data_IF_759387195723
#
_entry.id   IF_759387195723
#
_cell.length_a   1.000
_cell.length_b   1.000
_cell.length_c   1.000
_cell.angle_alpha   90.00
_cell.angle_beta   90.00
_cell.angle_gamma   90.00
#
_symmetry.space_group_name_H-M   'P 1'
#
loop_
_entity.id
_entity.type
_entity.pdbx_description
1 polymer ?
#
# COMPACT_ATOMS: atom_id res chain seq x y z
N UNK A 1 -52.65 1.63 -24.15
CA UNK A 1 -52.24 2.16 -23.65
C UNK A 1 -51.81 3.57 -24.39
N UNK A 2 -51.67 4.30 -23.90
CA UNK A 2 -51.16 6.07 -23.40
C UNK A 2 -49.63 6.17 -24.09
N UNK A 3 -49.69 7.20 -25.13
CA UNK A 3 -48.37 7.69 -25.59
C UNK A 3 -47.11 7.71 -24.51
N UNK A 4 -47.60 8.37 -23.40
CA UNK A 4 -46.72 8.58 -22.22
C UNK A 4 -46.53 7.45 -21.88
N UNK A 5 -47.30 6.21 -21.57
CA UNK A 5 -46.71 5.76 -20.89
C UNK A 5 -45.36 4.40 -21.06
N UNK A 6 -45.89 4.53 -22.80
CA UNK A 6 -44.75 4.12 -23.90
C UNK A 6 -43.22 4.27 -23.62
N UNK A 7 -43.35 6.08 -23.90
CA UNK A 7 -41.99 6.83 -23.86
C UNK A 7 -41.28 6.26 -22.49
N UNK A 8 -42.18 6.18 -21.33
CA UNK A 8 -41.55 6.23 -19.83
C UNK A 8 -41.18 4.93 -19.85
N UNK A 9 -41.88 3.68 -20.59
CA UNK A 9 -40.60 2.34 -20.35
C UNK A 9 -40.19 2.21 -21.18
N UNK A 10 -39.85 3.39 -22.64
CA UNK A 10 -39.00 3.15 -23.11
C UNK A 10 -37.56 3.64 -22.76
N UNK A 11 -37.80 4.60 -21.79
CA UNK A 11 -36.87 5.32 -21.24
C UNK A 11 -36.01 4.87 -20.37
N UNK A 12 -37.04 4.14 -19.69
CA UNK A 12 -36.40 3.57 -18.21
C UNK A 12 -35.77 2.58 -18.35
N UNK A 13 -36.15 1.70 -19.44
CA UNK A 13 -35.32 0.68 -20.22
C UNK A 13 -34.19 0.88 -21.28
N UNK A 14 -34.13 2.17 -21.80
CA UNK A 14 -32.63 2.52 -22.25
C UNK A 14 -32.06 3.21 -21.05
N UNK A 15 -32.31 3.83 -20.08
CA UNK A 15 -31.45 3.78 -18.72
C UNK A 15 -31.16 2.77 -18.16
N UNK A 16 -31.58 1.75 -18.05
CA UNK A 16 -31.35 0.88 -16.98
C UNK A 16 -30.66 0.36 -17.86
N UNK A 17 -29.97 -0.30 -19.51
CA UNK A 17 -29.57 -0.54 -20.54
C UNK A 17 -27.95 -0.33 -20.12
N UNK A 18 -28.04 1.17 -20.33
CA UNK A 18 -27.09 1.90 -20.10
C UNK A 18 -26.39 2.13 -19.15
N UNK A 19 -26.80 1.84 -17.84
CA UNK A 19 -26.29 1.96 -16.68
C UNK A 19 -25.36 0.58 -16.99
N UNK A 20 -25.96 -0.69 -17.48
CA UNK A 20 -25.68 -1.63 -17.12
C UNK A 20 -24.16 -2.02 -18.10
N UNK A 21 -24.36 -1.34 -19.26
CA UNK A 21 -23.42 -1.06 -20.02
C UNK A 21 -21.88 -0.55 -19.69
N UNK A 22 -22.44 0.60 -18.81
CA UNK A 22 -21.32 1.66 -18.51
C UNK A 22 -21.09 0.50 -16.84
N UNK A 23 -21.41 -0.15 -16.01
CA UNK A 23 -20.58 -0.51 -15.51
C UNK A 23 -19.87 -1.30 -16.00
N UNK A 24 -19.86 -2.67 -17.19
CA UNK A 24 -19.07 -3.67 -17.64
C UNK A 24 -17.94 -2.42 -18.58
N UNK A 25 -18.01 -0.88 -18.56
CA UNK A 25 -17.18 -0.54 -19.38
C UNK A 25 -16.12 -0.36 -18.08
N UNK A 26 -16.48 -0.01 -17.05
CA UNK A 26 -15.95 0.89 -15.65
C UNK A 26 -14.98 -0.43 -15.10
N UNK A 27 -15.95 -1.27 -14.69
CA UNK A 27 -14.94 -2.71 -14.52
C UNK A 27 -13.89 -3.31 -15.50
N UNK A 28 -13.95 -2.94 -16.69
CA UNK A 28 -12.76 -3.41 -17.07
C UNK A 28 -12.10 -2.10 -17.37
N UNK A 29 -12.10 -1.02 -17.38
CA UNK A 29 -11.33 0.39 -16.60
C UNK A 29 -9.83 -0.13 -15.45
N UNK A 30 -11.22 -0.83 -14.49
CA UNK A 30 -10.65 -1.21 -13.17
C UNK A 30 -9.19 -2.38 -13.31
N UNK A 31 -10.10 -3.60 -13.76
CA UNK A 31 -9.06 -4.28 -14.18
C UNK A 31 -8.12 -4.14 -14.96
N UNK A 32 -7.39 -3.05 -15.82
CA UNK A 32 -6.81 -2.70 -16.16
C UNK A 32 -5.60 -2.13 -15.38
N UNK A 33 -6.37 -1.24 -14.46
CA UNK A 33 -5.52 -0.61 -13.51
C UNK A 33 -4.87 -1.28 -12.34
N UNK A 34 -5.43 -2.97 -12.11
CA UNK A 34 -5.19 -3.90 -11.14
C UNK A 34 -3.54 -4.38 -11.64
N UNK A 35 -3.77 -4.45 -12.80
CA UNK A 35 -2.13 -4.75 -13.49
C UNK A 35 -0.83 -3.79 -13.16
N UNK A 36 -1.40 -2.57 -12.97
CA UNK A 36 -0.59 -1.69 -12.49
C UNK A 36 -0.01 -1.72 -11.20
N UNK A 37 -0.99 -2.35 -10.31
CA UNK A 37 -0.49 -2.40 -9.45
C UNK A 37 -0.06 -3.14 -8.96
N UNK A 38 -0.03 -4.65 -9.58
CA UNK A 38 1.00 -5.85 -9.05
C UNK A 38 2.74 -5.64 -9.65
N UNK A 39 2.67 -4.78 -10.78
CA UNK A 39 4.38 -4.23 -11.19
C UNK A 39 4.39 -3.56 -9.94
N UNK A 40 3.73 -1.97 -9.49
CA UNK A 40 4.38 -1.39 -8.87
C UNK A 40 5.02 -2.20 -7.53
N UNK A 41 4.23 -3.35 -6.98
CA UNK A 41 4.32 -3.86 -5.69
C UNK A 41 5.54 -5.22 -6.31
N UNK A 42 5.70 -5.44 -7.08
CA UNK A 42 6.95 -6.30 -7.76
C UNK A 42 8.18 -5.39 -7.47
N UNK A 43 8.15 -4.45 -8.00
CA UNK A 43 9.34 -3.37 -7.69
C UNK A 43 9.69 -3.02 -6.43
N UNK A 44 8.73 -2.46 -5.41
CA UNK A 44 9.00 -2.79 -4.41
C UNK A 44 9.30 -3.34 -3.65
N UNK A 45 9.09 -4.88 -3.81
CA UNK A 45 9.48 -6.12 -3.66
C UNK A 45 11.13 -5.96 -4.06
N UNK A 46 11.48 -6.22 -5.04
CA UNK A 46 13.06 -5.98 -5.48
C UNK A 46 14.08 -4.56 -4.31
N UNK A 47 13.24 -3.54 -4.85
CA UNK A 47 13.74 -2.29 -3.56
C UNK A 47 14.24 -2.76 -2.18
N UNK A 48 12.79 -3.33 -1.61
CA UNK A 48 12.98 -3.92 -0.40
C UNK A 48 14.29 -5.04 0.00
N UNK A 49 13.83 -6.17 -0.79
CA UNK A 49 15.46 -6.95 -0.85
C UNK A 49 16.67 -6.55 -0.99
N UNK A 50 16.96 -5.72 -1.74
CA UNK A 50 18.49 -4.98 -2.14
C UNK A 50 18.43 -4.09 -0.60
N UNK A 51 17.61 -3.21 -0.15
CA UNK A 51 17.93 -2.62 1.23
C UNK A 51 18.06 -3.39 2.02
N UNK A 52 17.48 -4.37 2.24
CA UNK A 52 17.58 -5.58 3.64
C UNK A 52 19.35 -6.17 3.20
N UNK A 53 19.42 -6.64 1.94
CA UNK A 53 20.87 -7.14 1.59
C UNK A 53 22.03 -6.05 1.98
N UNK A 54 21.90 -4.69 1.75
CA UNK A 54 22.82 -3.40 2.11
C UNK A 54 22.65 -3.49 3.61
N UNK A 55 21.89 -3.39 4.42
CA UNK A 55 21.73 -3.37 5.62
C UNK A 55 22.28 -4.47 6.73
N UNK A 56 22.22 -6.19 6.05
CA UNK A 56 23.28 -6.93 6.34
C UNK A 56 24.91 -6.43 6.08
N UNK A 57 25.11 -6.10 4.93
CA UNK A 57 26.57 -5.94 4.89
C UNK A 57 26.97 -4.78 5.99
N UNK A 58 26.54 -3.69 6.22
CA UNK A 58 26.72 -2.77 6.92
C UNK A 58 26.51 -2.99 8.13
N UNK A 59 26.16 -3.88 8.55
CA UNK A 59 26.06 -4.43 10.22
C UNK A 59 27.16 -5.76 10.24
N UNK A 60 27.32 -6.50 9.11
CA UNK A 60 28.85 -7.16 9.44
C UNK A 60 30.17 -6.46 9.08
N UNK A 61 30.05 -4.93 8.62
CA UNK A 61 31.25 -4.30 8.54
C UNK A 61 31.34 -3.34 9.77
N UNK A 62 29.76 -3.02 10.99
CA UNK A 62 30.09 -2.38 11.94
C UNK A 62 30.69 -3.82 12.84
N UNK A 63 30.15 -4.65 12.79
CA UNK A 63 30.81 -5.71 13.89
C UNK A 63 32.45 -6.02 13.00
N UNK A 64 32.57 -5.80 12.55
CA UNK A 64 34.21 -6.28 12.25
C UNK A 64 35.40 -5.27 12.62
N UNK A 65 34.65 -3.58 12.44
CA UNK A 65 35.37 -2.78 12.96
C UNK A 65 35.62 -2.50 14.32
N UNK A 66 34.23 -3.03 14.90
CA UNK A 66 34.12 -3.36 16.74
C UNK A 66 34.96 -3.97 17.20
N UNK A 67 35.25 -4.70 16.13
CA UNK A 67 36.60 -6.15 16.90
C UNK A 67 37.77 -5.50 16.80
N UNK A 68 38.03 -4.54 15.93
CA UNK A 68 39.18 -3.77 16.06
C UNK A 68 39.37 -2.61 17.01
N UNK A 69 38.02 -2.04 17.27
CA UNK A 69 38.53 -0.72 17.85
C UNK A 69 36.91 -0.80 19.52
N UNK A 70 37.67 -1.06 20.56
CA UNK A 70 36.77 -0.90 21.56
C UNK A 70 36.54 0.69 21.90
N UNK A 71 34.77 0.50 21.06
CA UNK A 71 33.97 2.20 21.32
C UNK A 71 33.33 1.45 22.30
N UNK A 72 33.39 2.51 22.91
CA UNK A 72 32.28 2.72 24.12
C UNK A 72 30.94 3.38 23.97
N UNK A 73 30.04 2.21 24.47
CA UNK A 73 29.06 2.81 23.80
C UNK A 73 28.69 4.19 24.82
N UNK A 74 28.72 5.42 23.69
CA UNK A 74 27.99 6.93 24.22
C UNK A 74 26.56 6.27 24.39
N UNK A 75 26.65 7.34 25.65
CA UNK A 75 25.47 6.74 26.60
C UNK A 75 23.74 7.36 25.71
N UNK A 76 22.97 6.72 25.36
CA UNK A 76 22.17 6.56 24.59
C UNK A 76 21.00 5.20 24.58
N UNK A 77 20.95 5.14 25.98
CA UNK A 77 19.82 3.69 26.12
C UNK A 77 19.32 4.37 27.42
N UNK A 78 19.24 5.43 27.72
CA UNK A 78 18.09 6.17 29.16
C UNK A 78 17.15 6.68 29.02
N UNK A 79 16.41 6.41 27.45
CA UNK A 79 15.37 7.23 27.24
C UNK A 79 13.96 5.77 27.08
N UNK A 80 14.40 4.58 27.39
CA UNK A 80 12.94 3.55 27.24
C UNK A 80 12.25 3.37 28.46
N UNK A 81 12.84 4.13 29.49
CA UNK A 81 11.85 3.35 30.65
C UNK A 81 10.49 4.78 31.64
N UNK A 82 10.49 5.95 30.95
CA UNK A 82 9.40 6.77 31.91
C UNK A 82 8.43 6.96 31.16
N UNK A 83 7.58 6.40 29.83
CA UNK A 83 6.95 6.85 29.42
C UNK A 83 5.59 5.79 29.74
N UNK A 84 5.96 4.65 31.04
CA UNK A 84 4.89 3.71 31.24
C UNK A 84 3.75 3.81 32.38
N UNK A 85 4.16 5.49 33.30
CA UNK A 85 3.98 5.43 34.61
C UNK A 85 2.90 7.25 33.88
N UNK A 86 1.62 6.79 32.94
CA UNK A 86 1.17 8.45 33.19
C UNK A 86 -0.43 8.17 32.57
N UNK A 87 -1.16 7.15 32.69
CA UNK A 87 -2.31 6.60 32.19
C UNK A 87 -2.89 6.03 32.84
N UNK A 88 -3.42 6.10 34.17
CA UNK A 88 -4.05 5.63 35.13
C UNK A 88 -4.83 6.61 36.06
N UNK A 89 -5.64 7.85 35.47
CA UNK A 89 -7.07 8.49 35.97
C UNK A 89 -7.67 8.46 34.83
#
# INVERSE_FOLDING_TARGET
MSRASKLTLAATGLGAAGIISFVHWAQEQDKASMHKGVERDMEKQRIRQERQAEFEIQRRLEEEYRKLQTVSPSIEDQSEGETKQGRAT
#
